data_IF_382769104540
#
_entry.id   IF_382769104540
#
_cell.length_a   1.000
_cell.length_b   1.000
_cell.length_c   1.000
_cell.angle_alpha   90.00
_cell.angle_beta   90.00
_cell.angle_gamma   90.00
#
_symmetry.space_group_name_H-M   'P 1'
#
loop_
_entity.id
_entity.type
_entity.pdbx_description
1 polymer ?
#
# COMPACT_ATOMS: atom_id res chain seq x y z
N UNK A 1 16.06 -24.17 18.84
CA UNK A 1 15.60 -23.19 19.14
C UNK A 1 14.13 -23.11 18.97
N UNK A 2 13.40 -22.59 19.68
CA UNK A 2 12.07 -22.63 19.04
C UNK A 2 12.14 -21.24 18.53
N UNK A 3 11.46 -20.43 17.33
CA UNK A 3 11.56 -19.15 16.93
C UNK A 3 9.86 -18.65 16.57
N UNK A 4 9.59 -17.21 16.05
CA UNK A 4 8.69 -16.95 15.76
C UNK A 4 8.88 -16.26 14.07
N UNK A 5 8.19 -17.06 13.31
CA UNK A 5 8.29 -17.01 11.87
C UNK A 5 6.67 -15.98 11.15
N UNK A 6 7.29 -15.10 10.89
CA UNK A 6 6.50 -14.19 10.42
C UNK A 6 6.35 -14.56 8.09
N UNK A 7 5.25 -14.52 7.73
CA UNK A 7 4.86 -14.81 6.41
C UNK A 7 3.80 -13.71 6.14
N UNK A 8 3.96 -12.66 5.32
CA UNK A 8 2.87 -11.75 4.39
C UNK A 8 3.18 -11.85 2.90
N UNK A 9 2.31 -11.29 2.69
CA UNK A 9 1.57 -10.59 1.25
C UNK A 9 0.06 -10.47 1.30
N UNK A 10 -0.09 -10.26 -0.07
CA UNK A 10 -1.33 -9.45 -0.33
C UNK A 10 -2.01 -11.05 -0.59
N UNK A 11 -3.37 -11.03 -0.31
CA UNK A 11 -4.20 -12.21 -0.64
C UNK A 11 -4.00 -12.86 -2.40
N UNK A 12 -3.87 -14.41 -2.02
CA UNK A 12 -3.95 -15.04 -3.39
C UNK A 12 -2.04 -15.09 -3.74
N UNK A 13 -1.69 -14.20 -3.01
CA UNK A 13 0.33 -14.26 -2.93
C UNK A 13 0.25 -15.58 -2.87
N UNK A 14 0.01 -16.74 -2.42
CA UNK A 14 0.49 -18.28 -1.82
C UNK A 14 1.01 -18.25 -1.02
N UNK A 15 0.73 -17.33 0.27
CA UNK A 15 1.74 -17.56 1.66
C UNK A 15 0.86 -18.80 2.26
N UNK A 16 0.26 -19.14 2.11
CA UNK A 16 -0.22 -20.90 2.80
C UNK A 16 0.64 -21.83 1.91
N UNK A 17 0.54 -21.72 1.06
CA UNK A 17 1.31 -22.56 -0.23
C UNK A 17 2.75 -21.98 0.22
N UNK A 18 3.23 -21.53 0.75
CA UNK A 18 4.79 -21.52 0.58
C UNK A 18 4.79 -22.02 2.45
N UNK A 19 3.48 -22.11 3.33
CA UNK A 19 4.15 -22.81 4.56
C UNK A 19 3.38 -24.21 4.47
N UNK A 20 3.22 -24.62 3.55
CA UNK A 20 2.70 -25.84 3.22
C UNK A 20 3.89 -26.75 2.44
N UNK A 21 4.45 -25.95 1.47
CA UNK A 21 5.81 -26.47 1.23
C UNK A 21 6.89 -25.95 1.97
N UNK A 22 7.13 -25.66 3.45
CA UNK A 22 8.17 -25.90 4.22
C UNK A 22 7.40 -27.01 5.27
N UNK A 23 6.32 -27.01 5.60
CA UNK A 23 5.88 -28.35 6.40
C UNK A 23 5.77 -29.80 5.58
N UNK A 24 6.15 -29.80 4.53
CA UNK A 24 6.95 -30.82 3.47
C UNK A 24 8.36 -31.28 3.62
N UNK A 25 8.86 -30.13 3.50
CA UNK A 25 10.66 -30.19 3.33
C UNK A 25 11.08 -30.15 4.37
N UNK A 26 10.76 -29.28 5.41
CA UNK A 26 11.89 -28.86 6.49
C UNK A 26 11.49 -29.53 7.48
N UNK A 27 12.66 -30.16 8.15
CA UNK A 27 13.21 -31.41 8.97
C UNK A 27 12.07 -31.19 10.56
N UNK A 28 11.80 -30.03 10.71
CA UNK A 28 11.15 -29.27 12.14
C UNK A 28 9.74 -30.10 11.96
N UNK A 29 9.39 -30.33 10.83
CA UNK A 29 8.02 -31.00 10.53
C UNK A 29 8.14 -32.62 9.99
N UNK A 30 9.06 -33.12 10.31
CA UNK A 30 9.90 -34.73 9.69
C UNK A 30 9.58 -35.38 10.91
N UNK A 31 9.22 -36.58 11.68
CA UNK A 31 9.68 -37.21 12.77
C UNK A 31 11.18 -37.44 12.94
N UNK A 32 11.01 -37.25 14.37
CA UNK A 32 12.51 -37.31 14.89
C UNK A 32 13.25 -38.46 14.88
N UNK A 33 14.47 -38.78 15.29
CA UNK A 33 15.11 -40.24 15.29
C UNK A 33 14.30 -41.43 15.61
N UNK A 34 13.48 -40.70 16.88
CA UNK A 34 12.23 -41.88 17.14
C UNK A 34 10.92 -42.39 16.72
N UNK A 35 10.71 -41.60 15.50
CA UNK A 35 9.97 -41.46 14.74
C UNK A 35 8.83 -40.68 15.72
N UNK A 36 8.79 -40.13 16.27
CA UNK A 36 8.03 -38.67 16.59
C UNK A 36 7.93 -37.37 15.89
N UNK A 37 6.69 -37.29 15.32
CA UNK A 37 6.13 -36.25 15.43
C UNK A 37 5.83 -34.93 15.85
N UNK A 38 6.52 -33.64 16.18
CA UNK A 38 5.32 -32.31 16.37
C UNK A 38 4.45 -32.45 16.39
N UNK A 39 3.71 -31.96 17.33
CA UNK A 39 2.07 -31.55 17.43
C UNK A 39 1.71 -30.36 16.51
N UNK A 40 0.66 -30.23 14.98
CA UNK A 40 1.16 -29.19 14.67
C UNK A 40 -0.51 -28.25 15.37
N UNK A 41 -0.82 -27.32 15.47
CA UNK A 41 -1.80 -26.56 15.67
C UNK A 41 -2.39 -25.15 14.63
N UNK A 42 -3.60 -25.75 13.99
CA UNK A 42 -3.40 -24.58 13.12
C UNK A 42 -5.42 -24.36 12.17
N UNK A 43 -5.73 -22.91 12.09
CA UNK A 43 -6.82 -22.86 11.87
C UNK A 43 -6.71 -22.71 10.33
N UNK A 44 -5.48 -23.64 9.57
CA UNK A 44 -5.53 -23.78 7.69
C UNK A 44 -6.66 -24.51 7.70
N UNK A 45 -7.31 -24.12 6.85
CA UNK A 45 -8.90 -25.41 6.21
C UNK A 45 -7.84 -26.20 4.93
N UNK A 46 -8.63 -27.55 4.73
CA UNK A 46 -8.26 -27.85 3.97
C UNK A 46 -6.83 -28.75 3.79
N UNK A 47 -6.34 -28.85 5.15
CA UNK A 47 -4.83 -29.42 4.99
C UNK A 47 -4.86 -30.57 5.11
N UNK A 48 -4.12 -31.19 4.37
CA UNK A 48 -4.14 -32.84 4.51
C UNK A 48 -2.89 -33.80 5.28
N UNK A 49 -2.14 -32.85 5.61
CA UNK A 49 -1.07 -33.10 6.44
C UNK A 49 -1.98 -33.07 8.15
N UNK A 50 -0.55 -34.30 9.11
CA UNK A 50 -1.24 -34.37 10.27
C UNK A 50 -0.75 -33.01 11.31
N UNK A 51 -2.48 -32.43 11.57
CA UNK A 51 -2.65 -31.01 12.88
C UNK A 51 -3.62 -31.54 13.07
N UNK A 52 -3.91 -30.87 14.24
CA UNK A 52 -5.07 -30.31 15.31
C UNK A 52 -5.62 -29.12 14.49
N UNK A 53 -6.82 -29.40 14.05
CA UNK A 53 -7.55 -27.99 14.06
C UNK A 53 -8.00 -26.76 14.92
N UNK A 54 -7.86 -25.92 14.96
CA UNK A 54 -8.40 -24.67 16.42
C UNK A 54 -8.48 -23.17 15.82
N UNK A 55 -9.77 -23.10 16.37
CA UNK A 55 -10.15 -21.29 15.61
C UNK A 55 -9.58 -20.55 16.24
N UNK A 56 -10.00 -19.30 15.33
CA UNK A 56 -9.27 -18.50 15.19
C UNK A 56 -10.24 -17.12 15.62
N UNK A 57 -11.71 -17.60 15.13
CA UNK A 57 -12.32 -16.16 14.90
C UNK A 57 -13.46 -16.59 16.09
N UNK A 58 -13.13 -15.24 16.61
CA UNK A 58 -13.78 -15.17 18.62
C UNK A 58 -15.10 -15.32 18.07
N UNK A 59 -15.93 -14.93 17.27
CA UNK A 59 -17.45 -15.42 16.38
C UNK A 59 -17.54 -17.03 16.82
N UNK A 60 -16.75 -17.49 16.14
CA UNK A 60 -17.10 -19.19 16.21
C UNK A 60 -16.98 -20.25 17.37
N UNK A 61 -15.50 -19.45 18.07
CA UNK A 61 -15.74 -20.04 19.51
C UNK A 61 -14.42 -19.08 20.28
N UNK A 62 -15.13 -18.41 21.16
CA UNK A 62 -14.37 -17.94 21.86
C UNK A 62 -13.23 -18.18 23.12
N UNK A 63 -13.33 -19.34 23.49
CA UNK A 63 -12.80 -19.86 24.44
C UNK A 63 -12.43 -21.62 24.27
N UNK A 64 -11.48 -22.37 24.39
CA UNK A 64 -11.40 -23.46 24.38
C UNK A 64 -12.60 -24.49 25.22
N UNK A 65 -12.88 -25.45 24.53
CA UNK A 65 -13.45 -26.64 25.44
C UNK A 65 -12.98 -27.87 25.17
N UNK A 66 -13.16 -29.15 25.93
CA UNK A 66 -12.59 -29.93 25.95
C UNK A 66 -12.51 -30.88 24.86
N UNK A 67 -13.23 -30.71 23.83
CA UNK A 67 -13.28 -31.43 22.16
C UNK A 67 -12.30 -30.06 21.10
N UNK A 68 -12.60 -28.76 21.91
CA UNK A 68 -12.44 -27.35 20.83
C UNK A 68 -12.08 -26.76 21.57
N UNK A 69 -10.52 -26.51 20.88
CA UNK A 69 -9.44 -25.35 20.92
C UNK A 69 -9.51 -24.20 20.22
N UNK A 70 -9.53 -22.95 21.18
CA UNK A 70 -9.14 -21.76 20.43
C UNK A 70 -7.81 -21.25 20.30
N UNK A 71 -7.63 -20.33 19.47
CA UNK A 71 -6.22 -19.40 19.43
C UNK A 71 -6.16 -18.20 20.65
N UNK A 72 -7.54 -17.94 20.93
CA UNK A 72 -7.69 -16.85 22.29
C UNK A 72 -7.08 -17.17 23.09
N UNK A 73 -7.32 -18.58 23.70
CA UNK A 73 -6.75 -18.46 25.39
C UNK A 73 -5.82 -19.74 25.21
N UNK A 74 -4.39 -19.65 24.14
CA UNK A 74 -3.55 -20.60 23.75
C UNK A 74 -2.71 -19.85 24.40
N UNK A 75 -2.55 -19.07 25.43
CA UNK A 75 -1.81 -19.09 26.84
C UNK A 75 -2.25 -20.38 27.72
N UNK A 76 -3.02 -20.86 27.83
CA UNK A 76 -3.67 -21.86 29.06
C UNK A 76 -3.31 -22.70 29.12
N UNK A 77 -3.79 -23.35 27.49
CA UNK A 77 -3.66 -25.05 26.71
C UNK A 77 -2.36 -25.47 26.57
N UNK A 78 -1.77 -24.36 25.93
CA UNK A 78 -0.45 -24.39 25.49
C UNK A 78 0.48 -24.77 26.74
N UNK A 79 0.59 -24.25 28.17
CA UNK A 79 1.52 -24.62 28.87
C UNK A 79 1.18 -26.56 29.71
N UNK A 80 0.42 -27.13 29.09
CA UNK A 80 0.20 -28.61 29.13
C UNK A 80 1.26 -29.26 28.87
N UNK A 81 2.11 -29.92 29.34
CA UNK A 81 3.27 -30.64 29.01
C UNK A 81 2.78 -31.46 27.91
N UNK A 82 1.64 -31.94 27.70
CA UNK A 82 1.71 -32.97 26.19
C UNK A 82 2.05 -32.17 24.96
N UNK A 83 2.06 -30.54 25.28
CA UNK A 83 1.82 -29.55 24.38
C UNK A 83 3.19 -28.58 24.00
N UNK A 84 4.01 -29.01 25.26
CA UNK A 84 5.72 -28.77 25.21
C UNK A 84 5.95 -28.99 23.91
N UNK A 85 6.85 -28.28 22.99
CA UNK A 85 7.51 -29.06 21.84
C UNK A 85 6.93 -29.06 20.20
N UNK A 86 5.46 -27.86 20.39
CA UNK A 86 4.52 -27.73 19.40
C UNK A 86 4.67 -26.75 18.86
N UNK A 87 3.92 -27.32 17.17
CA UNK A 87 4.18 -26.23 16.18
C UNK A 87 2.76 -25.22 16.34
N UNK A 88 2.77 -23.96 16.27
CA UNK A 88 1.47 -23.34 16.02
C UNK A 88 1.99 -22.96 14.69
N UNK A 89 0.58 -22.60 14.61
CA UNK A 89 0.16 -22.14 12.40
C UNK A 89 -0.89 -21.22 12.98
N UNK A 90 -0.55 -20.62 12.77
CA UNK A 90 -2.02 -18.84 12.48
C UNK A 90 -2.09 -18.18 11.53
N UNK A 91 -3.22 -18.49 10.48
CA UNK A 91 -3.27 -18.28 9.12
C UNK A 91 -4.38 -16.70 9.46
N UNK A 92 -4.57 -15.61 8.91
CA UNK A 92 -4.64 -14.45 9.09
C UNK A 92 -4.76 -14.27 10.43
N UNK A 93 -3.64 -14.11 11.01
CA UNK A 93 -3.16 -13.91 12.42
C UNK A 93 -3.38 -12.31 13.36
N UNK A 94 -4.17 -11.69 12.22
CA UNK A 94 -4.45 -10.42 13.14
C UNK A 94 -5.72 -10.35 13.83
N UNK A 95 -6.79 -11.54 13.43
CA UNK A 95 -7.92 -12.13 13.85
C UNK A 95 -7.01 -12.58 15.92
N UNK A 96 -6.30 -13.58 15.99
CA UNK A 96 -5.75 -13.90 16.93
C UNK A 96 -5.13 -12.73 17.88
N UNK A 97 -3.81 -12.04 17.11
CA UNK A 97 -3.35 -11.06 17.90
C UNK A 97 -3.13 -9.60 17.06
N UNK A 98 -4.68 -8.70 17.17
CA UNK A 98 -4.74 -7.63 16.37
C UNK A 98 -3.94 -6.86 16.78
N UNK A 99 -3.52 -5.15 16.17
CA UNK A 99 -2.83 -4.47 16.38
C UNK A 99 -3.51 -3.51 17.69
N UNK A 100 -2.90 -3.26 18.00
CA UNK A 100 -3.58 -2.38 19.76
C UNK A 100 -3.20 -1.19 19.73
N UNK A 101 -4.20 -0.12 20.17
CA UNK A 101 -3.67 1.00 20.46
C UNK A 101 -2.47 1.69 21.57
N UNK A 102 -1.75 1.92 21.30
CA UNK A 102 -0.36 2.73 21.97
C UNK A 102 -0.93 2.82 23.50
N UNK A 103 -0.20 2.58 24.46
CA UNK A 103 -0.21 2.12 26.13
C UNK A 103 -1.63 1.26 26.46
N UNK A 104 -2.06 0.62 25.89
CA UNK A 104 -3.22 -0.18 25.93
C UNK A 104 -2.27 -1.60 26.77
N UNK A 105 -2.85 -1.81 27.93
CA UNK A 105 -2.33 -3.00 28.50
C UNK A 105 -2.23 -4.38 27.67
N UNK A 106 -1.25 -5.12 27.82
CA UNK A 106 -0.72 -6.49 27.45
C UNK A 106 -1.79 -7.49 27.62
N UNK A 107 -2.19 -8.32 26.52
CA UNK A 107 -3.40 -8.89 27.24
C UNK A 107 -2.39 -10.47 26.98
N UNK A 108 -2.73 -11.41 28.16
CA UNK A 108 -2.56 -12.41 28.52
C UNK A 108 -2.03 -13.50 27.08
N UNK A 109 -2.90 -13.46 26.20
CA UNK A 109 -2.59 -14.38 25.34
C UNK A 109 -1.65 -13.33 24.23
N UNK A 110 -1.03 -12.61 24.23
CA UNK A 110 0.44 -11.74 23.44
C UNK A 110 1.32 -12.49 24.74
N UNK A 111 1.73 -12.14 26.05
CA UNK A 111 2.33 -12.21 27.20
C UNK A 111 3.12 -12.69 27.14
N UNK A 112 2.22 -14.73 27.39
CA UNK A 112 3.02 -15.78 26.79
C UNK A 112 4.61 -15.85 25.86
N UNK A 113 3.79 -15.14 24.61
CA UNK A 113 4.52 -15.17 23.39
C UNK A 113 5.96 -15.12 23.35
N UNK A 114 6.28 -14.40 24.84
CA UNK A 114 7.98 -13.88 25.30
C UNK A 114 8.57 -15.21 25.99
N UNK A 115 7.47 -16.45 26.43
CA UNK A 115 8.02 -17.59 27.11
C UNK A 115 7.78 -18.75 25.79
N UNK A 116 7.33 -18.54 24.85
CA UNK A 116 7.17 -19.53 23.89
C UNK A 116 8.51 -20.25 23.54
N UNK A 117 9.64 -20.07 23.90
CA UNK A 117 11.13 -20.74 23.68
C UNK A 117 11.22 -21.45 24.70
N UNK A 118 10.84 -21.31 25.95
CA UNK A 118 11.06 -22.20 27.46
C UNK A 118 9.59 -23.34 26.96
N UNK A 119 8.63 -23.15 26.40
CA UNK A 119 8.00 -24.53 26.12
C UNK A 119 8.23 -24.97 24.61
N UNK A 120 9.55 -24.79 23.84
CA UNK A 120 10.07 -25.56 22.29
C UNK A 120 8.80 -25.18 21.80
N UNK A 121 7.98 -24.10 21.95
CA UNK A 121 7.04 -23.85 20.77
C UNK A 121 7.38 -23.00 19.49
N UNK A 122 7.50 -23.67 18.56
CA UNK A 122 7.42 -22.39 17.30
C UNK A 122 6.45 -22.00 16.84
N UNK A 123 6.54 -20.71 16.13
CA UNK A 123 5.30 -19.72 15.90
C UNK A 123 5.28 -19.58 14.67
N UNK A 124 4.42 -19.58 13.58
CA UNK A 124 4.26 -19.42 12.48
C UNK A 124 3.05 -18.64 12.01
N UNK A 125 3.14 -17.24 11.70
CA UNK A 125 1.94 -16.37 12.15
C UNK A 125 1.61 -15.68 10.08
N UNK A 126 0.71 -15.78 9.80
CA UNK A 126 0.73 -15.37 7.95
C UNK A 126 -0.43 -14.11 8.12
N UNK A 127 -0.16 -13.09 7.80
CA UNK A 127 -1.21 -12.18 7.78
C UNK A 127 -0.88 -11.29 6.41
N UNK A 128 -1.68 -10.58 5.49
CA UNK A 128 -1.20 -10.03 4.69
C UNK A 128 -0.71 -8.68 5.33
N UNK A 129 -0.62 -7.65 6.13
CA UNK A 129 0.84 -6.82 6.69
C UNK A 129 0.66 -6.78 7.54
N UNK A 130 1.95 -6.94 8.14
CA UNK A 130 2.48 -6.92 9.47
C UNK A 130 1.88 -6.13 10.57
N UNK A 131 1.60 -4.86 10.52
CA UNK A 131 1.02 -3.73 11.09
C UNK A 131 -0.35 -4.29 11.49
N UNK A 132 -0.83 -5.05 10.68
CA UNK A 132 -2.03 -5.83 11.59
C UNK A 132 -1.88 -6.29 12.65
N UNK A 133 -0.67 -6.66 12.66
CA UNK A 133 -0.57 -7.26 14.09
C UNK A 133 -0.11 -6.81 15.34
N UNK A 134 0.05 -7.60 16.40
CA UNK A 134 0.23 -7.06 18.01
C UNK A 134 2.14 -6.19 17.72
N UNK A 135 2.21 -5.31 18.18
CA UNK A 135 3.79 -4.42 17.96
C UNK A 135 4.50 -5.54 19.08
N UNK A 136 4.24 -6.39 20.12
CA UNK A 136 5.04 -7.26 20.99
C UNK A 136 4.91 -8.36 20.03
N UNK A 137 4.38 -8.95 19.67
CA UNK A 137 4.46 -10.08 19.21
C UNK A 137 5.84 -9.84 17.10
N UNK A 138 5.33 -8.52 17.15
CA UNK A 138 6.61 -8.08 15.66
C UNK A 138 7.69 -8.37 16.21
N UNK A 139 8.15 -7.85 17.56
CA UNK A 139 9.32 -7.20 17.47
C UNK A 139 9.99 -9.24 18.41
N UNK A 140 9.12 -10.20 18.35
CA UNK A 140 9.52 -11.70 19.02
C UNK A 140 10.02 -12.35 17.67
N UNK A 141 9.49 -12.09 16.34
CA UNK A 141 9.69 -12.25 14.95
C UNK A 141 11.47 -12.39 14.71
N UNK A 142 12.11 -13.71 14.65
CA UNK A 142 13.27 -13.83 14.01
C UNK A 142 13.11 -13.90 12.46
N UNK A 143 12.25 -14.32 12.09
CA UNK A 143 12.44 -14.48 10.71
C UNK A 143 11.33 -13.92 9.94
N UNK A 144 10.96 -12.96 8.80
CA UNK A 144 9.75 -12.44 7.86
C UNK A 144 9.90 -12.95 6.42
N UNK A 145 9.19 -13.63 5.97
CA UNK A 145 8.92 -13.73 4.13
C UNK A 145 7.90 -12.43 4.15
N UNK A 146 8.30 -11.95 2.94
CA UNK A 146 7.14 -11.82 2.39
C UNK A 146 7.18 -11.82 0.89
N UNK A 147 5.93 -11.86 0.42
CA UNK A 147 6.17 -12.52 -1.27
C UNK A 147 5.27 -11.30 -1.49
N UNK A 148 6.29 -10.54 -2.49
CA UNK A 148 5.75 -9.45 -3.42
C UNK A 148 5.59 -10.12 -4.63
N UNK A 149 4.24 -9.54 -5.28
CA UNK A 149 3.92 -9.97 -6.99
C UNK A 149 4.67 -8.81 -7.62
N UNK A 150 4.67 -8.61 -8.57
CA UNK A 150 5.44 -7.70 -9.39
C UNK A 150 3.65 -7.53 -10.50
N UNK A 151 3.42 -6.43 -11.35
CA UNK A 151 2.61 -6.19 -12.25
C UNK A 151 2.60 -7.25 -13.40
N UNK A 152 3.67 -8.44 -13.64
CA UNK A 152 3.71 -9.40 -14.94
C UNK A 152 3.69 -10.56 -14.11
N UNK A 153 2.99 -10.69 -13.15
CA UNK A 153 2.79 -12.04 -12.53
C UNK A 153 4.12 -12.83 -11.61
N UNK A 154 5.38 -12.27 -11.71
CA UNK A 154 6.14 -12.97 -11.42
C UNK A 154 6.71 -12.73 -9.92
N UNK A 155 6.67 -13.57 -8.95
CA UNK A 155 6.51 -13.85 -7.43
C UNK A 155 8.28 -13.00 -7.25
N UNK A 156 9.00 -12.97 -5.86
CA UNK A 156 9.98 -12.59 -5.38
C UNK A 156 9.60 -12.45 -3.62
N UNK A 157 10.28 -14.00 -3.29
CA UNK A 157 10.25 -14.28 -2.05
C UNK A 157 11.43 -13.02 -1.38
N UNK A 158 11.08 -11.86 -0.46
CA UNK A 158 11.55 -11.08 0.39
C UNK A 158 11.90 -11.44 1.58
N UNK A 159 13.51 -11.90 2.37
CA UNK A 159 13.67 -12.59 3.71
C UNK A 159 14.15 -11.35 4.59
N UNK A 160 13.69 -11.09 5.54
CA UNK A 160 14.65 -10.63 6.73
C UNK A 160 14.51 -11.39 7.88
N UNK A 161 15.76 -11.04 8.85
CA UNK A 161 16.18 -11.69 10.45
C UNK A 161 15.03 -11.18 11.33
N UNK A 162 14.37 -10.52 10.74
CA UNK A 162 13.21 -9.37 12.02
C UNK A 162 12.21 -9.08 11.13
N UNK A 163 11.18 -8.69 11.64
CA UNK A 163 9.94 -7.77 11.07
C UNK A 163 10.11 -6.71 10.55
N UNK A 164 10.09 -6.81 9.52
CA UNK A 164 9.76 -5.49 8.68
C UNK A 164 8.46 -5.12 8.64
N UNK A 165 8.20 -3.81 8.86
CA UNK A 165 6.81 -3.26 9.09
C UNK A 165 6.84 -2.75 7.90
N UNK A 166 7.38 -2.09 6.60
CA UNK A 166 6.80 -2.06 5.30
C UNK A 166 7.63 -2.56 4.53
N UNK A 167 7.27 -3.64 4.33
CA UNK A 167 8.14 -4.79 3.54
C UNK A 167 8.73 -4.47 2.34
N UNK A 168 7.86 -3.55 1.16
CA UNK A 168 7.62 -3.04 -0.19
C UNK A 168 8.90 -2.01 0.13
N UNK A 169 9.38 -1.02 0.77
CA UNK A 169 10.21 -0.11 1.22
C UNK A 169 11.34 -0.41 1.98
N UNK A 170 11.08 -1.76 2.40
CA UNK A 170 12.19 -2.42 3.30
C UNK A 170 12.84 -3.67 2.54
N UNK A 171 12.66 -3.55 1.05
CA UNK A 171 12.88 -4.49 0.68
C UNK A 171 14.60 -4.39 0.21
N UNK A 172 15.16 -2.99 0.41
CA UNK A 172 16.24 -3.03 -0.03
C UNK A 172 17.64 -3.91 1.07
N UNK A 173 16.49 -3.90 2.13
CA UNK A 173 17.48 -4.78 3.59
C UNK A 173 17.23 -5.88 3.86
N UNK A 174 16.05 -6.61 2.71
CA UNK A 174 15.99 -7.94 2.13
C UNK A 174 16.90 -9.14 1.60
N UNK A 175 17.05 -9.95 2.15
CA UNK A 175 17.42 -11.36 1.29
C UNK A 175 16.12 -11.52 0.11
N UNK A 176 16.73 -11.08 -1.29
CA UNK A 176 15.46 -11.26 -2.77
C UNK A 176 15.76 -12.67 -3.28
N UNK A 177 14.56 -13.64 -3.40
CA UNK A 177 15.17 -14.69 -4.13
C UNK A 177 13.31 -14.84 -5.00
N UNK A 178 13.57 -15.79 -5.92
CA UNK A 178 12.54 -15.99 -7.13
C UNK A 178 12.00 -17.15 -6.29
N UNK A 179 10.47 -16.65 -5.92
CA UNK A 179 9.48 -17.36 -5.74
C UNK A 179 8.42 -18.37 -6.68
N UNK A 180 8.92 -20.01 -6.48
CA UNK A 180 8.03 -20.55 -7.13
C UNK A 180 7.45 -21.23 -6.48
N UNK A 181 6.66 -21.59 -6.79
CA UNK A 181 5.10 -22.24 -6.00
C UNK A 181 5.96 -23.80 -6.51
N UNK A 182 5.35 -25.42 -5.73
CA UNK A 182 5.97 -25.99 -5.99
C UNK A 182 4.35 -26.51 -6.46
N UNK A 183 4.80 -27.34 -7.37
CA UNK A 183 3.03 -28.08 -7.73
C UNK A 183 2.91 -29.39 -6.88
N UNK A 184 3.85 -30.31 -6.25
CA UNK A 184 3.47 -30.64 -5.64
C UNK A 184 2.61 -30.60 -4.07
N UNK A 185 2.70 -29.36 -3.75
CA UNK A 185 2.01 -28.64 -2.44
C UNK A 185 0.35 -28.67 -2.53
N UNK A 186 0.32 -28.94 -4.05
CA UNK A 186 -1.37 -29.03 -4.18
C UNK A 186 -2.07 -30.53 -3.88
N UNK A 187 -1.35 -31.13 -3.97
CA UNK A 187 -1.46 -32.66 -3.49
C UNK A 187 -1.81 -32.34 -1.77
N UNK A 188 -0.85 -31.77 -0.83
CA UNK A 188 -0.97 -31.79 0.37
C UNK A 188 -2.01 -30.68 0.87
N UNK A 189 -2.56 -29.89 0.47
CA UNK A 189 -3.54 -28.73 0.53
C UNK A 189 -4.88 -28.35 -0.76
N UNK A 190 -5.91 -28.32 -0.04
CA UNK A 190 -6.92 -28.10 -1.17
C UNK A 190 -7.32 -26.41 -0.51
N UNK A 191 -7.38 -25.86 -1.78
CA UNK A 191 -7.55 -24.44 -1.69
C UNK A 191 -9.09 -24.24 -1.30
N UNK A 192 -9.79 -24.07 -0.87
CA UNK A 192 -11.06 -24.16 -0.28
C UNK A 192 -11.39 -22.21 -0.69
N UNK A 193 -11.14 -21.53 -0.88
CA UNK A 193 -11.09 -20.26 -1.39
C UNK A 193 -11.12 -20.17 -3.00
N UNK A 194 -12.47 -20.13 -2.97
CA UNK A 194 -12.93 -19.74 -4.71
C UNK A 194 -11.57 -19.51 -5.83
N UNK A 195 -11.79 -20.38 -6.41
CA UNK A 195 -10.87 -19.79 -7.64
C UNK A 195 -10.98 -18.61 -8.56
N UNK A 196 -10.43 -17.56 -7.46
CA UNK A 196 -10.30 -16.14 -8.27
C UNK A 196 -8.82 -16.04 -9.24
N UNK A 197 -8.98 -16.39 -10.18
CA UNK A 197 -8.19 -16.41 -11.76
C UNK A 197 -8.45 -14.58 -11.71
N UNK A 198 -7.29 -14.41 -10.83
CA UNK A 198 -6.84 -13.15 -11.46
C UNK A 198 -6.04 -13.13 -12.54
N UNK A 199 -6.99 -13.30 -13.59
CA UNK A 199 -6.28 -12.86 -15.00
C UNK A 199 -5.66 -11.32 -14.67
N UNK A 200 -4.20 -11.78 -14.25
CA UNK A 200 -3.15 -10.53 -14.36
C UNK A 200 -3.66 -10.21 -16.14
N UNK A 201 -3.86 -8.73 -16.48
CA UNK A 201 -4.39 -8.28 -17.45
C UNK A 201 -2.63 -8.12 -18.44
N UNK A 202 -2.54 -9.35 -19.09
CA UNK A 202 -1.09 -9.81 -20.22
C UNK A 202 -1.30 -8.09 -21.14
N UNK A 203 -0.51 -7.43 -20.45
CA UNK A 203 -0.11 -5.99 -21.39
C UNK A 203 0.20 -6.71 -22.75
N UNK A 204 -0.79 -6.10 -23.85
CA UNK A 204 -1.50 -6.43 -25.13
C UNK A 204 0.64 -6.46 -25.85
N UNK A 205 1.30 -5.84 -25.19
CA UNK A 205 3.23 -5.53 -25.84
C UNK A 205 3.49 -6.88 -25.41
N UNK A 206 3.01 -8.21 -25.28
CA UNK A 206 3.62 -9.57 -25.10
C UNK A 206 3.10 -9.88 -26.45
N UNK A 207 2.28 -9.81 -27.05
CA UNK A 207 1.78 -10.41 -28.35
C UNK A 207 2.39 -9.53 -29.33
N UNK A 208 2.13 -8.55 -29.42
CA UNK A 208 2.67 -7.15 -30.18
C UNK A 208 4.22 -8.05 -30.60
N UNK A 209 5.05 -7.55 -29.41
CA UNK A 209 6.32 -7.75 -29.77
C UNK A 209 7.33 -9.10 -30.40
N UNK A 210 6.91 -10.17 -30.13
CA UNK A 210 7.03 -11.26 -31.13
C UNK A 210 6.37 -11.43 -32.57
N UNK A 211 4.85 -10.91 -32.73
CA UNK A 211 4.52 -10.49 -34.13
C UNK A 211 5.22 -9.51 -34.84
N UNK A 212 5.66 -8.30 -34.25
CA UNK A 212 6.45 -7.52 -35.13
C UNK A 212 7.98 -8.07 -35.16
N UNK A 213 8.51 -9.04 -34.38
CA UNK A 213 9.92 -9.35 -34.48
C UNK A 213 9.75 -10.93 -35.86
N UNK A 214 8.75 -11.22 -36.34
CA UNK A 214 8.71 -12.40 -37.34
C UNK A 214 7.79 -10.97 -38.71
N UNK A 215 7.10 -10.12 -38.76
CA UNK A 215 6.73 -9.74 -39.58
C UNK A 215 7.77 -8.56 -39.94
N UNK A 216 8.45 -8.05 -39.62
CA UNK A 216 9.85 -7.01 -39.98
C UNK A 216 10.78 -8.38 -40.62
N UNK A 217 11.45 -9.10 -40.78
CA UNK A 217 11.95 -9.57 -41.96
C UNK A 217 11.19 -9.77 -43.18
N UNK A 218 10.01 -10.37 -43.15
CA UNK A 218 9.27 -11.03 -44.09
C UNK A 218 9.02 -9.09 -45.04
N UNK A 219 8.81 -8.34 -44.10
CA UNK A 219 8.23 -6.85 -44.73
C UNK A 219 9.97 -6.54 -45.41
N UNK A 220 10.96 -6.60 -44.98
CA UNK A 220 12.24 -6.58 -45.17
C UNK A 220 12.23 -7.04 -46.41
N UNK A 221 12.36 -8.39 -46.82
CA UNK A 221 12.41 -9.21 -47.86
C UNK A 221 11.67 -9.04 -49.11
N UNK A 222 10.22 -8.72 -48.50
CA UNK A 222 9.45 -8.42 -49.68
C UNK A 222 9.71 -7.03 -50.35
N UNK A 223 9.74 -5.90 -49.91
CA UNK A 223 10.36 -4.93 -49.85
C UNK A 223 11.91 -4.86 -50.82
N UNK A 224 12.50 -5.60 -50.37
CA UNK A 224 13.83 -5.74 -50.88
C UNK A 224 13.47 -6.52 -52.39
N UNK A 225 12.77 -7.36 -52.75
CA UNK A 225 12.47 -8.13 -53.80
C UNK A 225 11.26 -7.28 -54.77
N UNK A 226 10.77 -6.30 -54.20
CA UNK A 226 10.00 -5.24 -54.90
C UNK A 226 10.66 -4.36 -55.42
N UNK A 227 11.70 -3.74 -54.93
CA UNK A 227 12.99 -2.89 -55.31
C UNK A 227 13.69 -3.88 -56.24
N UNK A 228 13.91 -4.84 -56.23
CA UNK A 228 14.82 -5.42 -57.21
C UNK A 228 14.30 -5.79 -58.22
N UNK A 229 12.64 -6.10 -58.59
CA UNK A 229 11.56 -6.03 -59.05
C UNK A 229 12.02 -5.19 -60.60
N UNK A 230 11.64 -3.99 -59.62
CA UNK A 230 11.46 -2.85 -60.25
C UNK A 230 12.64 -1.85 -60.89
N UNK A 231 14.28 -2.40 -60.44
CA UNK A 231 14.94 -2.42 -61.01
C UNK A 231 15.65 -2.84 -62.52
N UNK A 232 15.25 -3.58 -62.87
CA UNK A 232 15.05 -4.60 -64.11
C UNK A 232 14.14 -3.99 -65.04
N UNK A 233 13.30 -2.90 -64.69
CA UNK A 233 12.56 -2.66 -65.90
C UNK A 233 13.58 -1.10 -66.40
N UNK A 234 14.22 -1.24 -67.80
CA UNK A 234 14.52 -0.25 -68.16
C UNK A 234 13.37 0.87 -68.04
N UNK A 235 13.69 1.99 -67.23
CA UNK A 235 13.15 3.29 -67.73
C UNK A 235 13.88 4.53 -68.47
N UNK A 236 13.12 4.28 -69.44
CA UNK A 236 13.42 5.26 -70.34
C UNK A 236 12.89 6.83 -69.98
N UNK A 237 13.70 7.65 -70.07
CA UNK A 237 13.11 8.82 -69.87
C UNK A 237 13.08 9.58 -70.93
N UNK A 238 11.45 10.28 -70.95
CA UNK A 238 11.44 11.54 -71.72
C UNK A 238 11.58 12.68 -70.78
N UNK A 239 12.15 13.76 -71.53
CA UNK A 239 12.20 14.62 -70.15
C UNK A 239 11.49 16.06 -71.01
N UNK A 240 11.37 17.01 -69.87
CA UNK A 240 11.24 18.59 -70.08
C UNK A 240 9.80 18.90 -70.66
N UNK A 241 8.96 19.72 -69.70
CA UNK A 241 8.52 21.05 -69.66
C UNK A 241 8.45 21.41 -68.70
N UNK A 242 9.17 22.54 -68.65
CA UNK A 242 9.15 23.55 -67.32
C UNK A 242 8.36 24.97 -67.76
N UNK A 243 7.14 25.25 -66.97
CA UNK A 243 6.51 26.65 -67.27
C UNK A 243 6.97 27.17 -65.60
N UNK A 244 7.73 28.11 -66.14
CA UNK A 244 8.19 29.49 -64.99
C UNK A 244 7.22 30.56 -64.42
N UNK A 245 7.55 31.28 -63.12
CA UNK A 245 6.63 32.60 -63.29
C UNK A 245 5.52 32.81 -63.13
N UNK A 246 5.44 33.55 -61.95
CA UNK A 246 5.74 34.92 -61.12
C UNK A 246 5.11 34.67 -59.98
N UNK A 247 5.30 35.65 -58.94
CA UNK A 247 5.09 35.25 -57.23
C UNK A 247 3.75 36.41 -56.39
N UNK A 248 3.31 36.25 -55.39
CA UNK A 248 3.06 37.43 -54.86
C UNK A 248 3.23 36.77 -52.91
N UNK A 249 3.64 37.97 -51.98
CA UNK A 249 3.70 36.90 -50.76
C UNK A 249 3.14 37.60 -49.69
N UNK A 250 3.56 37.24 -48.36
CA UNK A 250 2.82 37.06 -46.96
C UNK A 250 1.70 36.16 -46.47
N UNK A 251 1.77 35.44 -45.34
CA UNK A 251 3.14 35.14 -44.31
C UNK A 251 2.61 34.18 -43.26
N UNK A 252 3.06 33.26 -42.69
CA UNK A 252 3.89 33.26 -41.74
C UNK A 252 4.31 31.78 -41.64
N UNK A 253 5.95 31.91 -41.12
CA UNK A 253 6.15 30.44 -41.11
C UNK A 253 5.78 30.40 -39.73
N UNK A 254 5.02 29.08 -39.45
CA UNK A 254 4.89 28.58 -37.93
C UNK A 254 6.18 27.17 -37.87
N UNK A 255 7.25 28.26 -37.44
CA UNK A 255 8.67 27.25 -37.29
C UNK A 255 8.65 26.89 -36.18
N UNK A 256 7.93 26.13 -35.21
CA UNK A 256 8.06 25.82 -33.81
C UNK A 256 8.24 24.13 -33.88
N UNK A 257 9.53 23.97 -34.31
CA UNK A 257 10.64 22.89 -34.96
C UNK A 257 10.13 22.04 -33.31
N UNK A 258 9.58 20.75 -34.05
CA UNK A 258 9.45 19.24 -33.21
C UNK A 258 10.97 18.82 -33.09
N UNK A 259 11.81 19.13 -32.19
CA UNK A 259 13.06 18.36 -32.23
C UNK A 259 13.05 16.73 -32.02
N UNK A 260 11.65 16.10 -32.16
CA UNK A 260 11.48 15.00 -31.72
C UNK A 260 11.74 13.73 -32.41
N UNK A 261 12.72 14.60 -33.52
CA UNK A 261 13.28 13.50 -34.67
C UNK A 261 14.73 13.83 -34.91
N UNK A 262 15.94 13.25 -34.19
CA UNK A 262 17.17 12.74 -34.26
C UNK A 262 17.92 13.88 -34.91
N UNK A 263 17.86 15.14 -34.94
CA UNK A 263 18.74 16.03 -35.92
C UNK A 263 19.76 16.57 -34.84
N UNK A 264 20.91 16.83 -35.34
CA UNK A 264 22.52 16.86 -34.91
C UNK A 264 22.46 18.03 -33.79
N UNK A 265 23.17 18.26 -32.74
CA UNK A 265 23.08 19.05 -31.44
C UNK A 265 24.10 20.49 -32.00
N UNK A 266 23.54 21.35 -31.48
CA UNK A 266 24.44 22.41 -32.35
C UNK A 266 24.19 23.13 -30.83
N UNK A 267 25.26 23.89 -30.79
CA UNK A 267 25.47 25.05 -29.83
C UNK A 267 24.28 26.19 -29.43
N UNK A 268 23.40 26.75 -30.14
CA UNK A 268 22.65 27.28 -30.26
C UNK A 268 21.43 26.63 -29.23
N UNK A 269 21.20 25.52 -29.25
CA UNK A 269 20.36 25.39 -28.93
C UNK A 269 20.37 25.48 -27.06
N UNK A 270 21.70 25.35 -26.67
CA UNK A 270 21.88 25.46 -25.67
C UNK A 270 21.76 26.99 -25.14
N UNK A 271 21.69 28.02 -25.27
CA UNK A 271 21.77 29.13 -24.97
C UNK A 271 20.27 29.54 -24.81
N UNK A 272 19.65 29.65 -23.24
CA UNK A 272 19.08 30.40 -22.93
C UNK A 272 17.87 31.36 -23.67
N UNK A 273 16.75 31.60 -23.66
CA UNK A 273 16.03 32.62 -24.48
C UNK A 273 15.56 33.66 -23.70
N UNK A 274 15.61 33.20 -22.19
CA UNK A 274 15.33 34.00 -21.09
C UNK A 274 17.19 34.07 -20.23
N UNK A 275 17.33 34.76 -20.37
CA UNK A 275 19.08 34.74 -19.71
C UNK A 275 18.90 34.50 -17.66
N UNK A 276 17.43 34.84 -17.40
CA UNK A 276 18.34 34.36 -16.20
C UNK A 276 17.16 32.49 -15.89
N UNK A 277 16.52 32.12 -17.07
CA UNK A 277 15.73 30.99 -16.83
C UNK A 277 16.62 29.97 -17.35
N UNK A 278 17.55 29.09 -16.78
CA UNK A 278 18.01 28.01 -17.74
C UNK A 278 17.07 26.97 -18.42
N UNK A 279 15.97 26.78 -17.88
CA UNK A 279 14.53 26.17 -18.13
C UNK A 279 14.30 27.10 -19.65
N UNK A 280 14.87 27.88 -20.04
CA UNK A 280 14.28 28.81 -21.15
C UNK A 280 14.94 27.94 -22.65
N UNK A 281 16.15 26.93 -23.09
CA UNK A 281 16.52 26.91 -23.78
C UNK A 281 16.16 25.75 -24.48
N UNK A 282 16.15 26.26 -26.00
CA UNK A 282 15.25 24.89 -26.89
C UNK A 282 14.98 24.38 -27.22
N UNK A 283 16.43 23.36 -26.58
CA UNK A 283 16.56 21.91 -26.57
C UNK A 283 15.06 21.14 -25.11
N UNK A 284 14.72 22.28 -24.57
CA UNK A 284 13.69 21.82 -23.59
C UNK A 284 12.59 21.77 -24.50
N UNK A 285 12.32 22.71 -25.43
CA UNK A 285 10.66 22.92 -26.46
C UNK A 285 10.08 21.27 -26.02
N UNK A 286 10.68 20.37 -27.06
CA UNK A 286 9.68 19.17 -26.62
C UNK A 286 9.47 18.73 -25.70
N UNK A 287 9.65 18.90 -24.38
CA UNK A 287 9.42 18.31 -23.10
C UNK A 287 8.85 19.49 -21.79
N UNK A 288 8.47 20.83 -22.25
CA UNK A 288 7.94 21.55 -21.22
C UNK A 288 6.78 21.71 -21.82
N UNK A 289 5.77 20.89 -21.13
CA UNK A 289 4.86 21.33 -21.06
C UNK A 289 4.23 22.04 -19.61
N UNK A 290 3.11 22.88 -20.04
CA UNK A 290 2.37 24.12 -18.77
C UNK A 290 1.49 22.71 -18.32
N UNK A 291 1.98 22.30 -17.04
CA UNK A 291 1.29 21.52 -15.71
C UNK A 291 0.13 22.47 -15.46
N UNK A 292 0.46 23.80 -14.95
CA UNK A 292 -0.23 24.53 -14.20
C UNK A 292 -0.30 26.56 -15.28
N UNK A 293 -1.22 26.80 -14.71
CA UNK A 293 -0.85 28.50 -14.84
C UNK A 293 -1.29 28.93 -13.82
N UNK A 294 -0.88 30.54 -14.05
CA UNK A 294 -0.77 30.93 -12.87
C UNK A 294 -1.87 31.76 -12.64
N UNK A 295 -2.61 31.77 -11.60
CA UNK A 295 -4.10 31.98 -10.90
C UNK A 295 -4.21 33.05 -9.56
N UNK A 296 -4.95 33.48 -9.46
CA UNK A 296 -5.09 34.16 -8.06
C UNK A 296 -5.56 33.19 -7.25
N UNK A 297 -4.40 32.96 -6.48
CA UNK A 297 -5.18 32.06 -4.97
C UNK A 297 -5.60 33.10 -3.49
N UNK A 298 -4.90 34.31 -3.64
CA UNK A 298 -5.44 34.85 -2.59
C UNK A 298 -5.03 36.57 -2.64
N UNK A 299 -5.61 37.50 -1.88
CA UNK A 299 -6.06 38.85 -2.14
C UNK A 299 -5.71 39.32 -0.64
N UNK A 300 -4.57 40.00 -0.50
CA UNK A 300 -4.24 40.50 1.16
C UNK A 300 -4.56 42.31 1.04
N UNK A 301 -5.49 42.34 1.78
CA UNK A 301 -5.58 44.17 2.25
C UNK A 301 -4.90 44.40 3.23
N UNK A 302 -3.90 44.81 3.58
CA UNK A 302 -3.33 44.94 5.14
C UNK A 302 -2.12 45.29 5.44
N UNK A 303 -1.63 46.52 6.28
CA UNK A 303 -0.21 46.55 6.59
C UNK A 303 0.39 47.59 5.53
N UNK A 304 1.92 48.36 6.06
CA UNK A 304 2.63 49.16 5.34
C UNK A 304 3.31 49.29 3.82
N UNK A 305 2.66 47.73 2.94
CA UNK A 305 2.54 47.03 2.06
C UNK A 305 1.62 47.16 0.66
N UNK A 306 0.62 48.11 1.21
CA UNK A 306 -0.90 47.93 0.49
C UNK A 306 -1.59 46.83 0.39
N UNK A 307 -1.94 46.61 -0.71
CA UNK A 307 -3.39 45.33 -1.21
C UNK A 307 -2.12 44.51 -1.96
N UNK A 308 -2.21 43.42 -1.98
CA UNK A 308 -1.18 42.77 -2.85
C UNK A 308 -2.29 40.94 -3.36
N UNK A 309 -2.16 40.52 -4.33
CA UNK A 309 -2.55 39.22 -4.82
C UNK A 309 -1.80 38.43 -4.98
N UNK A 310 -1.75 36.99 -4.76
CA UNK A 310 -0.56 36.29 -4.79
C UNK A 310 -1.49 34.87 -5.58
N UNK A 311 -0.14 34.20 -6.28
CA UNK A 311 -0.45 32.99 -6.87
C UNK A 311 -0.73 31.88 -5.72
N UNK A 312 -0.40 30.19 -6.07
CA UNK A 312 -0.90 29.15 -5.34
C UNK A 312 0.69 29.12 -4.91
N UNK A 313 1.63 29.84 -5.80
CA UNK A 313 2.83 29.35 -5.11
C UNK A 313 3.51 30.66 -4.44
N UNK A 314 2.89 31.36 -3.71
CA UNK A 314 2.90 32.66 -3.30
C UNK A 314 3.94 33.75 -3.86
N UNK A 315 3.61 33.84 -5.32
CA UNK A 315 4.66 34.93 -5.92
C UNK A 315 3.36 35.81 -6.03
N UNK A 316 3.65 37.31 -6.01
CA UNK A 316 3.10 38.29 -6.24
C UNK A 316 2.71 38.51 -7.75
N UNK A 317 0.99 38.73 -7.77
CA UNK A 317 0.60 39.07 -9.31
C UNK A 317 0.84 40.71 -9.51
N UNK A 318 1.31 41.22 -10.32
CA UNK A 318 1.67 42.32 -10.63
C UNK A 318 0.51 42.86 -11.83
N UNK A 319 0.56 42.20 -12.03
CA UNK A 319 -1.51 42.81 -13.15
C UNK A 319 -2.72 42.83 -12.90
N UNK A 320 -2.38 42.78 -11.08
CA UNK A 320 -3.96 42.93 -10.61
C UNK A 320 -3.76 44.48 -10.20
N UNK A 321 -4.31 45.38 -10.18
CA UNK A 321 -4.27 47.02 -9.76
C UNK A 321 -4.02 46.83 -8.63
N UNK A 322 -4.50 48.04 -7.76
CA UNK A 322 -4.37 47.84 -6.19
C UNK A 322 -5.97 48.15 -5.96
N UNK A 323 -7.16 48.60 -6.83
CA UNK A 323 -8.44 48.84 -6.44
C UNK A 323 -8.98 47.55 -6.78
N UNK A 324 -8.57 46.54 -7.65
CA UNK A 324 -8.85 45.50 -7.57
C UNK A 324 -8.72 44.52 -6.59
N UNK A 325 -7.44 44.91 -6.46
CA UNK A 325 -6.95 43.91 -5.21
C UNK A 325 -8.00 44.23 -4.07
N UNK A 326 -8.44 45.39 -3.36
CA UNK A 326 -9.13 45.44 -2.65
C UNK A 326 -10.49 44.77 -2.58
N UNK A 327 -11.16 44.95 -3.73
CA UNK A 327 -12.24 44.41 -4.21
C UNK A 327 -12.33 42.67 -3.73
N UNK A 328 -11.24 42.40 -4.29
CA UNK A 328 -11.31 40.32 -4.24
C UNK A 328 -10.75 40.19 -3.07
N UNK A 329 -9.83 41.52 -1.95
CA UNK A 329 -10.02 40.80 -1.03
C UNK A 329 -11.01 41.15 0.44
N UNK A 330 -12.04 42.02 -0.08
CA UNK A 330 -13.10 42.64 0.90
C UNK A 330 -14.42 41.57 0.21
N UNK A 331 -14.60 41.20 -0.78
CA UNK A 331 -15.89 40.66 -1.47
C UNK A 331 -15.59 39.23 -1.74
N UNK A 332 -13.71 39.02 -1.83
CA UNK A 332 -13.76 37.66 -1.94
C UNK A 332 -13.64 37.22 -2.79
N UNK A 333 -12.70 36.21 -3.80
CA UNK A 333 -12.17 35.69 -5.40
C UNK A 333 -13.59 35.59 -6.27
N UNK A 334 -13.25 35.41 -7.29
CA UNK A 334 -14.42 35.10 -8.34
C UNK A 334 -14.21 33.53 -8.53
N UNK A 335 -15.16 32.99 -8.93
CA UNK A 335 -15.12 30.86 -8.69
C UNK A 335 -14.56 31.03 -9.79
N UNK A 336 -13.47 30.38 -9.63
CA UNK A 336 -12.32 29.70 -10.15
C UNK A 336 -12.34 28.38 -10.75
N UNK A 337 -13.52 28.15 -12.37
CA UNK A 337 -13.56 26.79 -12.69
C UNK A 337 -12.24 25.67 -13.27
N UNK A 338 -11.36 26.49 -13.17
CA UNK A 338 -10.03 25.10 -13.53
C UNK A 338 -9.70 24.83 -11.93
N UNK A 339 -10.32 25.19 -10.84
CA UNK A 339 -10.16 24.94 -9.39
C UNK A 339 -10.67 23.09 -9.47
N UNK A 340 -9.76 22.49 -9.37
CA UNK A 340 -10.07 20.96 -9.45
C UNK A 340 -10.51 20.81 -7.95
N UNK A 341 -12.25 19.94 -7.91
CA UNK A 341 -12.95 19.80 -6.37
C UNK A 341 -11.68 19.21 -5.75
N UNK A 342 -10.84 19.17 -4.64
CA UNK A 342 -10.43 17.90 -4.06
C UNK A 342 -11.73 17.05 -3.58
N UNK A 343 -11.28 16.08 -4.26
CA UNK A 343 -12.27 15.00 -3.79
C UNK A 343 -11.46 14.84 -2.22
N UNK A 344 -12.60 15.14 -1.40
CA UNK A 344 -12.17 14.97 0.18
C UNK A 344 -12.54 13.45 -0.04
N UNK A 345 -10.92 12.98 0.31
CA UNK A 345 -10.88 11.57 0.55
C UNK A 345 -11.41 11.59 2.00
N UNK A 346 -12.81 10.92 2.63
CA UNK A 346 -13.53 10.93 4.12
C UNK A 346 -12.76 11.00 4.94
N UNK A 347 -12.38 13.14 5.05
CA UNK A 347 -12.40 13.14 6.58
C UNK A 347 -13.87 13.28 6.81
N UNK A 348 -14.10 12.00 7.54
CA UNK A 348 -15.45 12.27 8.65
C UNK A 348 -15.01 13.31 9.51
N UNK A 349 -15.84 14.12 9.90
CA UNK A 349 -15.57 15.20 11.16
C UNK A 349 -15.14 14.46 11.88
N UNK A 350 -14.41 14.23 13.00
CA UNK A 350 -14.22 14.19 14.29
C UNK A 350 -15.51 14.21 15.23
N UNK A 351 -16.70 13.37 15.33
CA UNK A 351 -17.44 13.55 16.27
C UNK A 351 -17.64 14.12 17.19
N UNK A 352 -16.88 15.30 17.82
CA UNK A 352 -16.70 16.18 19.13
C UNK A 352 -17.22 14.88 20.14
N UNK A 353 -16.57 14.65 21.03
CA UNK A 353 -17.24 13.69 22.46
C UNK A 353 -18.24 14.53 22.86
N UNK A 354 -19.67 14.14 23.30
CA UNK A 354 -20.40 15.23 23.89
C UNK A 354 -19.90 15.43 24.83
N UNK A 355 -20.19 16.79 25.30
CA UNK A 355 -20.22 17.72 26.32
C UNK A 355 -21.01 16.94 27.36
N UNK A 356 -19.90 16.28 28.40
CA UNK A 356 -20.15 16.14 29.25
C UNK A 356 -20.73 17.29 30.23
N UNK A 357 -21.72 17.80 30.29
CA UNK A 357 -22.19 18.39 31.01
C UNK A 357 -21.73 17.94 32.86
N UNK A 358 -21.39 18.61 33.71
CA UNK A 358 -20.78 18.26 35.32
C UNK A 358 -22.23 17.72 35.77
N UNK A 359 -22.89 16.56 36.09
CA UNK A 359 -23.89 16.02 36.86
C UNK A 359 -23.38 16.70 37.93
N UNK A 360 -23.94 17.10 38.82
CA UNK A 360 -23.89 17.37 39.94
C UNK A 360 -24.78 16.32 40.70
N UNK A 361 -23.58 15.33 41.71
CA UNK A 361 -23.64 14.77 42.63
C UNK A 361 -24.62 14.81 43.31
N UNK A 362 -25.26 14.65 43.35
CA UNK A 362 -26.67 14.76 44.42
C UNK A 362 -26.24 13.80 45.72
N UNK A 363 -25.63 14.43 46.68
CA UNK A 363 -25.30 13.79 47.77
C UNK A 363 -26.83 13.30 48.68
N UNK A 364 -27.15 12.15 48.14
CA UNK A 364 -28.36 11.52 48.83
C UNK A 364 -27.71 11.05 50.50
N UNK A 365 -27.12 11.91 51.49
CA UNK A 365 -26.70 11.60 52.12
C UNK A 365 -28.52 11.74 53.59
N UNK A 366 -29.06 10.45 53.79
CA UNK A 366 -29.41 10.47 54.85
C UNK A 366 -29.45 11.51 56.13
N UNK A 367 -30.12 12.28 56.74
CA UNK A 367 -29.95 12.92 57.71
C UNK A 367 -30.19 12.15 58.84
N UNK A 368 -28.42 12.04 59.72
CA UNK A 368 -28.37 11.69 60.92
C UNK A 368 -29.57 12.69 62.20
N UNK A 369 -30.04 11.78 62.62
CA UNK A 369 -30.69 11.83 63.85
C UNK A 369 -29.79 12.84 64.72
N UNK A 370 -30.17 14.20 64.85
CA UNK A 370 -29.38 14.52 65.85
C UNK A 370 -29.87 14.39 67.50
N UNK A 371 -28.41 13.92 68.33
CA UNK A 371 -29.41 13.71 69.53
C UNK A 371 -28.30 15.10 70.70
N UNK A 372 -29.46 16.07 70.53
CA UNK A 372 -29.34 17.54 71.34
C UNK A 372 -30.55 17.93 71.23
N UNK A 373 -31.13 17.72 72.96
CA UNK A 373 -32.60 18.89 73.24
C UNK A 373 -32.90 17.82 73.07
N UNK A 374 -33.24 16.57 74.26
CA UNK A 374 -34.19 16.79 75.28
C UNK A 374 -33.09 17.29 76.75
N UNK A 375 -34.31 18.10 77.02
CA UNK A 375 -34.85 19.12 77.95
C UNK A 375 -35.28 19.59 77.78
N UNK A 376 -37.17 19.97 77.82
CA UNK A 376 -37.72 20.92 78.82
C UNK A 376 -39.02 20.84 78.91
N UNK A 377 -39.59 20.50 79.73
CA UNK A 377 -41.27 19.74 80.08
C UNK A 377 -41.57 21.32 80.26
N UNK A 378 -43.23 21.62 80.27
CA UNK A 378 -43.92 21.57 80.87
C UNK A 378 -44.93 20.85 80.04
N UNK A 379 -45.98 19.91 80.56
CA UNK A 379 -47.25 20.15 81.65
C UNK A 379 -48.38 20.83 80.94
N UNK A 380 -49.20 20.46 80.93
CA UNK A 380 -50.90 20.72 80.54
C UNK A 380 -51.85 21.82 80.12
N UNK A 381 -52.71 21.29 79.45
CA UNK A 381 -53.83 21.61 80.02
C UNK A 381 -54.80 21.20 79.05
N UNK A 382 -55.82 20.33 79.87
CA UNK A 382 -57.51 20.22 79.83
C UNK A 382 -58.01 19.81 78.45
#
# INVERSE_FOLDING_TARGET
MAEVVLITGTPGSGKTLKLVSMMAKDPMFQPDENGISRKVFTNIKGLKLSHIPVSSKLKEQSASTDEKLSFHDVYDWIEKPENHGSILIIDEAQDVWPARSPGAKVPPNVEWLNTHRHLGVDIFVLTQNPKYLDLNLRGLVKKHWHIAANKLGMRTLLEWKYCANNPITQAKDAFASIYKLDDSVYDLYDSAEVHTENKTKRSKWVYVLPLALVLAPIFLFVSYKMLKQNYSADREVPGLEQAASDPAAAGVPDTVGSYANGGNLTPEMFVPTLAEKPESKPIYNGVRQVKAFERVAACIDGGKSGCACYTDQATKIREIPEALCREYAHEGLPFDPYREQRQTADSRPAEAPPEERPQILALDGQPRQNIAYSNDAPVLAQ
#
